data_IF_063441699113
#
_entry.id   IF_063441699113
#
_cell.length_a   1.000
_cell.length_b   1.000
_cell.length_c   1.000
_cell.angle_alpha   90.00
_cell.angle_beta   90.00
_cell.angle_gamma   90.00
#
_symmetry.space_group_name_H-M   'P 1'
#
loop_
_entity.id
_entity.type
_entity.pdbx_description
1 polymer ?
#
# COMPACT_ATOMS: atom_id res chain seq x y z
N UNK A 1 -9.00 44.41 34.06
CA UNK A 1 -9.65 43.29 34.89
C UNK A 1 -10.34 42.69 33.12
N UNK A 2 -9.74 41.88 32.77
CA UNK A 2 -9.99 40.56 31.98
C UNK A 2 -8.98 39.41 31.68
N UNK A 3 -9.27 38.43 32.08
CA UNK A 3 -7.98 37.34 32.25
C UNK A 3 -7.12 36.45 31.23
N UNK A 4 -6.50 36.53 31.51
CA UNK A 4 -5.47 35.32 31.00
C UNK A 4 -6.66 33.99 30.55
N UNK A 5 -6.75 33.29 29.88
CA UNK A 5 -6.59 31.94 29.85
C UNK A 5 -5.42 31.06 29.17
N UNK A 6 -4.07 30.90 29.71
CA UNK A 6 -3.58 29.52 29.25
C UNK A 6 -4.38 28.19 29.56
N UNK A 7 -4.38 27.61 28.43
CA UNK A 7 -4.47 26.22 27.96
C UNK A 7 -3.17 25.33 27.31
N UNK A 8 -2.59 25.48 28.38
CA UNK A 8 -1.11 24.07 28.69
C UNK A 8 -1.37 23.65 27.18
N UNK A 9 -0.18 24.23 26.66
CA UNK A 9 0.63 22.66 26.35
C UNK A 9 0.80 21.48 26.57
N UNK A 10 0.11 20.77 27.18
CA UNK A 10 0.17 19.30 27.07
C UNK A 10 2.00 18.91 26.38
N UNK A 11 2.96 18.87 27.21
CA UNK A 11 4.16 18.50 27.05
C UNK A 11 3.35 16.77 26.69
N UNK A 12 3.78 16.31 25.76
CA UNK A 12 3.77 14.78 25.92
C UNK A 12 5.49 14.73 26.00
N UNK A 13 5.23 13.66 26.99
CA UNK A 13 6.64 13.25 27.72
C UNK A 13 7.77 12.98 26.62
N UNK A 14 8.41 13.20 26.89
CA UNK A 14 9.86 12.96 26.12
C UNK A 14 10.06 11.37 25.78
N UNK A 15 9.63 10.79 26.53
CA UNK A 15 9.81 9.28 26.11
C UNK A 15 8.75 8.75 24.98
N UNK A 16 7.88 9.30 24.49
CA UNK A 16 6.63 9.00 23.32
C UNK A 16 7.17 9.48 22.01
N UNK A 17 8.23 10.59 22.13
CA UNK A 17 9.29 10.84 20.64
C UNK A 17 10.10 9.73 20.53
N UNK A 18 10.51 8.70 21.11
CA UNK A 18 11.43 7.66 21.03
C UNK A 18 11.57 6.37 20.43
N UNK A 19 10.41 6.37 19.61
CA UNK A 19 9.95 5.02 18.51
C UNK A 19 10.16 5.01 17.22
N UNK A 20 9.90 6.33 16.49
CA UNK A 20 10.09 6.41 15.19
C UNK A 20 11.25 6.71 14.27
N UNK A 21 12.04 5.52 14.42
CA UNK A 21 12.71 4.96 13.51
C UNK A 21 11.56 4.59 12.50
N UNK A 22 10.90 5.01 11.93
CA UNK A 22 9.87 4.36 10.70
C UNK A 22 10.56 3.08 10.18
N UNK A 23 10.40 1.87 10.99
CA UNK A 23 10.69 0.48 10.17
C UNK A 23 9.65 0.04 9.25
N UNK A 24 10.33 -1.32 9.19
CA UNK A 24 9.00 -1.33 7.75
C UNK A 24 7.71 -1.57 8.81
N UNK A 25 6.53 -1.71 8.42
CA UNK A 25 5.51 -1.14 9.25
C UNK A 25 5.46 -3.08 9.79
N UNK A 26 5.22 -2.99 11.16
CA UNK A 26 5.32 -4.68 11.28
C UNK A 26 3.84 -5.28 11.60
N UNK A 27 2.91 -4.54 10.51
CA UNK A 27 1.79 -5.38 10.50
C UNK A 27 1.55 -6.53 8.67
N UNK A 28 3.45 -6.19 8.12
CA UNK A 28 3.47 -7.32 7.08
C UNK A 28 3.95 -8.40 7.70
N UNK A 29 4.30 -8.40 9.25
CA UNK A 29 4.64 -10.14 9.68
C UNK A 29 3.09 -10.31 9.90
N UNK A 30 2.34 -9.76 9.86
CA UNK A 30 0.69 -10.43 9.89
C UNK A 30 0.24 -11.70 8.79
N UNK A 31 -0.68 -12.46 8.82
CA UNK A 31 -1.31 -13.03 7.55
C UNK A 31 -1.95 -12.31 6.64
N UNK A 32 -2.07 -12.03 5.63
CA UNK A 32 -2.48 -11.27 4.40
C UNK A 32 -4.10 -12.05 4.51
N UNK A 33 -5.02 -11.03 4.08
CA UNK A 33 -6.66 -11.22 3.88
C UNK A 33 -6.42 -11.25 2.24
N UNK A 34 -5.73 -10.54 1.76
CA UNK A 34 -5.38 -10.67 0.24
C UNK A 34 -3.83 -10.59 -0.40
N UNK A 35 -3.88 -11.80 -0.83
CA UNK A 35 -2.48 -12.29 -1.47
C UNK A 35 -2.43 -12.02 -2.78
N UNK A 36 -1.86 -11.42 -4.24
CA UNK A 36 -1.99 -11.65 -5.70
C UNK A 36 -0.25 -12.58 -5.98
N UNK A 37 -0.27 -13.61 -5.69
CA UNK A 37 0.81 -14.57 -5.58
C UNK A 37 1.51 -14.53 -7.24
N UNK A 38 0.79 -14.49 -8.48
CA UNK A 38 1.05 -14.18 -9.51
C UNK A 38 1.84 -13.36 -9.59
N UNK A 39 1.30 -12.13 -9.56
CA UNK A 39 1.63 -10.56 -9.69
C UNK A 39 3.06 -10.65 -8.65
N UNK A 40 3.34 -10.99 -7.68
CA UNK A 40 4.44 -11.06 -6.33
C UNK A 40 5.27 -11.86 -6.68
N UNK A 41 5.42 -13.05 -7.32
CA UNK A 41 6.07 -14.25 -8.17
C UNK A 41 6.89 -13.31 -9.37
N UNK A 42 6.24 -12.71 -10.19
CA UNK A 42 6.76 -12.16 -11.39
C UNK A 42 7.32 -10.79 -11.45
N UNK A 43 6.81 -10.32 -10.14
CA UNK A 43 7.53 -8.95 -9.84
C UNK A 43 8.60 -9.18 -8.95
N UNK A 44 9.03 -10.36 -8.05
CA UNK A 44 10.18 -11.28 -7.45
C UNK A 44 11.03 -11.32 -8.72
N UNK A 45 11.07 -11.91 -9.76
CA UNK A 45 11.61 -12.53 -10.92
C UNK A 45 12.18 -11.32 -11.30
N UNK A 46 11.22 -9.81 -11.87
CA UNK A 46 11.59 -8.67 -12.54
C UNK A 46 12.47 -8.39 -11.47
N UNK A 47 12.66 -8.07 -10.17
CA UNK A 47 13.48 -7.38 -9.23
C UNK A 47 15.05 -7.81 -8.59
N UNK A 48 14.51 -9.32 -8.14
CA UNK A 48 15.67 -9.92 -7.36
C UNK A 48 16.02 -10.99 -8.35
N UNK A 49 15.59 -12.05 -9.04
CA UNK A 49 15.89 -13.24 -9.28
C UNK A 49 17.10 -12.85 -10.91
N UNK A 50 17.00 -11.41 -11.11
CA UNK A 50 18.17 -11.33 -12.32
C UNK A 50 19.61 -11.58 -11.48
N UNK A 51 19.63 -11.59 -10.22
CA UNK A 51 21.33 -11.54 -9.65
C UNK A 51 21.12 -12.64 -8.69
N UNK A 52 19.89 -13.57 -9.04
CA UNK A 52 20.29 -15.32 -8.32
C UNK A 52 20.00 -16.34 -9.26
N UNK A 53 20.41 -16.31 -10.96
CA UNK A 53 20.58 -17.31 -11.38
C UNK A 53 22.34 -17.81 -11.26
N UNK A 54 23.06 -17.61 -10.22
CA UNK A 54 24.13 -17.85 -10.13
C UNK A 54 24.34 -18.27 -8.39
N UNK A 55 23.56 -17.89 -7.50
CA UNK A 55 23.96 -18.19 -6.44
C UNK A 55 22.61 -18.86 -5.28
N UNK A 56 22.49 -19.84 -4.37
CA UNK A 56 21.31 -20.32 -3.61
C UNK A 56 21.27 -19.26 -2.79
N UNK A 57 21.74 -17.98 -2.94
CA UNK A 57 21.21 -16.92 -1.67
C UNK A 57 21.88 -15.47 -2.25
N UNK A 58 20.97 -14.60 -2.14
CA UNK A 58 21.44 -12.96 -2.03
C UNK A 58 21.64 -12.44 -1.14
N UNK A 59 23.02 -11.66 -1.68
CA UNK A 59 23.71 -11.01 -0.33
C UNK A 59 23.21 -9.49 -0.55
N UNK A 60 22.71 -8.92 0.27
CA UNK A 60 22.91 -7.58 0.59
C UNK A 60 23.56 -6.62 1.05
N UNK A 61 24.80 -6.16 0.54
CA UNK A 61 25.59 -5.40 1.82
C UNK A 61 25.17 -4.02 2.26
N UNK A 62 25.38 -3.93 3.24
CA UNK A 62 24.63 -2.77 3.60
C UNK A 62 25.70 -1.50 4.20
N UNK A 63 25.68 -0.43 3.10
CA UNK A 63 27.01 0.22 3.30
C UNK A 63 26.55 2.07 3.45
N UNK A 64 27.41 2.99 4.21
CA UNK A 64 26.87 4.15 4.49
C UNK A 64 26.19 4.92 3.79
N UNK A 65 26.23 4.49 2.74
CA UNK A 65 25.40 5.16 1.20
C UNK A 65 24.13 4.96 1.43
N UNK A 66 23.73 3.88 1.64
CA UNK A 66 22.55 3.12 1.64
C UNK A 66 21.56 3.63 3.16
N UNK A 67 22.39 4.00 4.22
CA UNK A 67 22.08 4.62 5.53
C UNK A 67 21.61 6.24 5.42
N UNK A 68 22.68 6.90 4.23
CA UNK A 68 22.65 8.23 3.69
C UNK A 68 20.96 8.79 2.86
N UNK A 69 20.86 7.78 2.36
CA UNK A 69 19.99 7.53 1.02
C UNK A 69 18.22 7.27 2.19
N UNK A 70 18.13 6.16 3.26
CA UNK A 70 17.60 5.65 3.88
C UNK A 70 17.17 7.09 4.78
N UNK A 71 18.33 7.65 5.56
CA UNK A 71 17.73 8.39 6.25
C UNK A 71 16.91 9.88 5.45
N UNK A 72 17.46 10.09 4.64
CA UNK A 72 17.10 11.19 3.66
C UNK A 72 15.49 11.18 3.27
N UNK A 73 15.26 9.61 2.97
CA UNK A 73 14.04 9.62 1.67
C UNK A 73 12.98 9.02 3.11
N UNK A 74 12.87 8.98 4.28
CA UNK A 74 12.36 8.45 5.64
C UNK A 74 12.26 9.69 6.66
N UNK A 75 13.29 10.37 6.42
CA UNK A 75 13.02 12.24 7.48
C UNK A 75 14.16 11.70 8.70
N UNK A 76 14.66 10.50 8.91
CA UNK A 76 14.73 10.18 10.26
C UNK A 76 16.40 11.20 10.70
N UNK A 77 15.88 11.78 11.62
CA UNK A 77 16.74 12.88 12.58
C UNK A 77 17.95 12.50 13.32
N UNK A 78 18.26 10.85 13.71
CA UNK A 78 19.16 10.15 14.03
C UNK A 78 20.13 10.00 13.66
N UNK A 79 21.48 9.64 14.76
CA UNK A 79 22.80 9.29 13.82
C UNK A 79 22.26 7.85 13.49
N UNK A 80 22.05 6.89 12.21
CA UNK A 80 22.29 5.62 12.71
C UNK A 80 23.11 5.53 11.82
N UNK A 81 23.12 4.55 11.83
CA UNK A 81 24.92 3.18 11.27
C UNK A 81 24.25 2.06 10.72
N UNK A 82 25.03 1.43 9.98
CA UNK A 82 24.42 0.35 9.05
C UNK A 82 24.06 -1.16 10.00
N UNK A 83 24.89 -1.03 11.26
CA UNK A 83 24.24 -2.34 11.88
C UNK A 83 22.96 -1.96 12.79
N UNK A 84 22.23 -0.74 12.46
CA UNK A 84 21.25 -0.27 13.23
C UNK A 84 20.15 -0.72 12.51
N UNK A 85 20.13 -0.28 11.03
CA UNK A 85 19.73 -0.61 9.51
C UNK A 85 19.05 -2.38 9.71
N UNK A 86 20.31 -3.53 9.87
CA UNK A 86 20.35 -4.49 9.99
C UNK A 86 19.18 -5.61 10.72
N UNK A 87 19.33 -4.93 12.29
CA UNK A 87 18.65 -4.71 13.52
C UNK A 87 17.40 -4.58 12.85
N UNK A 88 17.23 -3.45 12.70
CA UNK A 88 15.72 -3.16 11.94
C UNK A 88 14.96 -4.28 11.34
N UNK A 89 15.81 -4.63 10.28
CA UNK A 89 15.32 -5.27 9.44
C UNK A 89 15.16 -6.77 9.93
N UNK A 90 15.61 -7.03 10.93
CA UNK A 90 15.69 -8.56 11.59
C UNK A 90 14.53 -8.92 11.21
N UNK A 91 13.33 -9.04 12.20
CA UNK A 91 12.26 -9.38 12.10
C UNK A 91 11.70 -9.93 10.86
N UNK A 92 11.76 -8.90 9.57
CA UNK A 92 11.43 -9.23 8.52
C UNK A 92 12.36 -10.30 7.65
N UNK A 93 13.41 -9.98 8.05
CA UNK A 93 14.86 -11.59 7.41
C UNK A 93 14.07 -12.67 8.06
N UNK A 94 13.88 -12.44 9.52
CA UNK A 94 13.62 -14.03 10.07
C UNK A 94 12.24 -14.70 9.61
N UNK A 95 11.34 -13.46 9.05
CA UNK A 95 10.02 -14.14 8.39
C UNK A 95 9.93 -14.51 6.50
N UNK A 96 10.71 -13.36 6.35
CA UNK A 96 11.22 -14.03 4.96
C UNK A 96 12.71 -14.51 4.75
N UNK A 97 12.67 -15.66 5.83
CA UNK A 97 13.60 -16.90 5.49
C UNK A 97 15.24 -16.28 5.04
N UNK A 98 15.17 -15.78 5.39
CA UNK A 98 16.78 -14.94 5.41
C UNK A 98 17.59 -14.78 6.88
N UNK A 99 18.69 -14.49 6.69
CA UNK A 99 20.25 -15.04 7.38
C UNK A 99 21.15 -13.21 7.79
N UNK A 100 21.06 -13.04 8.81
CA UNK A 100 22.21 -11.63 9.05
C UNK A 100 23.66 -12.17 9.52
N UNK A 101 24.62 -11.73 8.31
CA UNK A 101 25.61 -11.96 8.72
C UNK A 101 26.58 -10.74 8.91
N UNK A 102 27.93 -10.56 10.15
CA UNK A 102 28.51 -9.49 10.15
C UNK A 102 30.17 -10.30 10.06
N UNK A 103 30.98 -9.90 9.21
CA UNK A 103 32.61 -9.86 9.14
C UNK A 103 33.54 -8.67 8.59
N UNK A 104 34.22 -8.81 9.40
CA UNK A 104 35.09 -8.06 9.21
C UNK A 104 36.23 -8.24 7.38
N UNK A 105 36.92 -7.59 6.78
CA UNK A 105 37.28 -7.53 5.96
C UNK A 105 38.50 -6.81 5.26
N UNK A 106 40.05 -6.92 5.52
CA UNK A 106 40.77 -5.35 5.31
C UNK A 106 40.70 -4.16 6.39
N UNK A 107 40.22 -4.41 7.74
CA UNK A 107 39.96 -3.44 8.74
C UNK A 107 38.40 -2.62 8.32
N UNK A 108 37.45 -3.25 7.21
CA UNK A 108 35.96 -2.27 7.07
C UNK A 108 35.16 -4.05 7.79
N UNK A 109 34.09 -3.06 8.59
CA UNK A 109 33.37 -4.19 8.72
C UNK A 109 31.79 -4.15 7.86
N UNK A 110 32.02 -5.32 7.09
CA UNK A 110 30.85 -5.30 6.29
C UNK A 110 29.57 -6.18 6.76
N UNK A 111 28.30 -5.18 6.67
CA UNK A 111 27.06 -5.85 7.37
C UNK A 111 26.33 -6.32 6.16
N UNK A 112 26.00 -7.65 6.46
CA UNK A 112 25.45 -8.54 5.02
C UNK A 112 24.37 -9.30 5.47
N UNK A 113 23.21 -9.02 4.81
CA UNK A 113 21.62 -9.99 4.97
C UNK A 113 21.82 -10.58 3.38
N UNK A 114 21.60 -11.94 3.97
CA UNK A 114 21.89 -13.11 3.09
C UNK A 114 19.97 -13.80 2.80
N UNK A 115 19.67 -13.16 1.66
CA UNK A 115 18.02 -13.77 1.68
C UNK A 115 18.12 -15.11 0.74
N UNK A 116 17.62 -15.96 1.22
CA UNK A 116 17.59 -17.74 0.56
C UNK A 116 16.47 -17.39 -0.52
N UNK A 117 16.48 -18.15 -1.49
CA UNK A 117 15.04 -18.56 -2.00
C UNK A 117 13.69 -19.09 -1.71
N UNK A 118 12.81 -18.01 -1.90
CA UNK A 118 11.85 -18.88 -1.10
C UNK A 118 10.56 -18.54 -2.53
N UNK A 119 9.89 -19.33 -2.24
CA UNK A 119 8.96 -19.70 -3.28
C UNK A 119 6.96 -19.94 -2.90
N UNK A 120 6.92 -19.24 -1.62
CA UNK A 120 5.88 -18.49 -1.13
C UNK A 120 5.77 -17.09 -0.71
N UNK A 121 4.68 -16.75 -1.52
CA UNK A 121 4.28 -15.50 -1.89
C UNK A 121 4.29 -14.28 -0.73
N UNK A 122 3.89 -14.61 0.69
CA UNK A 122 4.14 -13.86 1.59
C UNK A 122 5.52 -13.43 1.52
N UNK A 123 6.24 -14.41 1.83
CA UNK A 123 8.29 -14.00 1.97
C UNK A 123 8.44 -13.61 0.62
N UNK A 124 8.26 -13.73 -0.21
CA UNK A 124 8.68 -12.87 -1.28
C UNK A 124 8.07 -11.68 -1.14
N UNK A 125 7.31 -11.39 -0.77
CA UNK A 125 6.85 -9.67 -0.89
C UNK A 125 7.55 -8.96 0.53
N UNK A 126 8.53 -9.99 1.26
CA UNK A 126 8.63 -8.91 2.29
C UNK A 126 10.01 -8.95 1.90
N UNK A 127 10.72 -10.14 0.81
CA UNK A 127 11.87 -10.03 0.69
C UNK A 127 12.11 -8.58 -0.43
N UNK A 128 11.20 -8.51 -1.56
CA UNK A 128 11.47 -7.13 -1.83
C UNK A 128 10.85 -5.97 -1.36
N UNK A 129 10.00 -6.14 -0.11
CA UNK A 129 10.46 -4.96 0.72
C UNK A 129 11.29 -4.83 1.18
N UNK A 130 12.47 -5.60 1.71
CA UNK A 130 13.98 -5.57 2.47
C UNK A 130 14.65 -4.96 1.46
N UNK A 131 14.73 -5.56 -0.05
CA UNK A 131 15.19 -4.73 -0.99
C UNK A 131 15.18 -3.26 -1.71
N UNK A 132 13.90 -2.97 -1.33
CA UNK A 132 13.06 -1.76 -1.77
C UNK A 132 14.11 -0.83 -0.53
N UNK A 133 13.44 -1.14 0.68
CA UNK A 133 13.81 -0.64 1.83
C UNK A 133 15.64 0.18 1.85
N UNK A 134 16.09 -1.19 1.32
CA UNK A 134 17.35 -0.66 1.79
C UNK A 134 18.22 0.07 0.20
N UNK A 135 17.88 -0.72 -0.96
CA UNK A 135 18.67 -0.35 -2.36
C UNK A 135 17.77 0.44 -3.01
N UNK A 136 16.42 1.13 -2.73
CA UNK A 136 15.93 1.40 -3.40
C UNK A 136 14.69 2.46 -2.40
N UNK A 137 15.37 3.32 -1.55
CA UNK A 137 14.56 4.13 -0.38
C UNK A 137 13.39 4.79 -1.17
N UNK A 138 14.18 5.47 -2.20
CA UNK A 138 12.90 6.23 -3.32
C UNK A 138 11.98 5.78 -3.80
N UNK A 139 12.25 4.43 -4.07
CA UNK A 139 11.33 4.07 -4.78
C UNK A 139 9.93 2.77 -4.05
N UNK A 140 10.35 3.01 -2.31
CA UNK A 140 9.19 2.85 -0.98
C UNK A 140 8.27 4.27 -0.70
N UNK A 141 7.33 3.90 -0.61
CA UNK A 141 6.45 5.30 0.04
C UNK A 141 5.49 4.61 1.41
N UNK A 142 5.57 5.16 2.33
CA UNK A 142 4.49 4.82 3.24
C UNK A 142 3.31 6.01 3.02
N UNK A 143 2.61 5.40 2.53
CA UNK A 143 0.96 6.59 2.90
C UNK A 143 0.21 6.49 3.99
N UNK A 144 0.45 7.10 5.29
CA UNK A 144 -0.17 7.12 6.21
C UNK A 144 -1.50 8.48 6.36
N UNK A 145 -1.42 9.34 5.04
CA UNK A 145 -2.26 10.26 5.33
C UNK A 145 -2.61 10.52 3.55
N UNK A 146 -3.37 9.60 3.21
CA UNK A 146 -3.25 9.81 1.18
C UNK A 146 -3.90 11.19 0.72
N UNK A 147 -4.50 11.92 1.75
CA UNK A 147 -4.78 13.18 1.30
C UNK A 147 -3.92 14.11 1.43
N UNK A 148 -2.81 13.72 1.55
CA UNK A 148 -1.85 14.74 1.46
C UNK A 148 -1.51 15.95 -0.05
N UNK A 149 -1.13 16.94 -0.11
CA UNK A 149 -1.14 17.78 -1.29
C UNK A 149 0.14 17.11 -1.93
N UNK A 150 1.40 16.65 -1.17
CA UNK A 150 2.36 16.13 -2.01
C UNK A 150 2.42 14.41 -2.27
N UNK A 151 0.86 14.00 -2.05
CA UNK A 151 0.93 12.33 -2.22
C UNK A 151 1.37 11.85 -3.22
N UNK A 152 1.83 10.48 -3.20
CA UNK A 152 2.55 9.58 -4.29
C UNK A 152 2.40 9.89 -5.51
N UNK A 153 1.16 10.26 -5.49
CA UNK A 153 0.39 10.34 -7.08
C UNK A 153 0.81 11.37 -7.67
N UNK A 154 0.94 12.88 -7.14
CA UNK A 154 1.52 14.19 -7.84
C UNK A 154 2.96 14.05 -8.85
N UNK A 155 3.44 13.49 -8.96
CA UNK A 155 5.09 13.39 -9.74
C UNK A 155 4.55 12.21 -10.56
N UNK A 156 4.17 12.10 -12.22
CA UNK A 156 4.11 11.34 -13.00
C UNK A 156 5.45 11.04 -13.59
N UNK A 157 6.56 11.74 -13.13
CA UNK A 157 7.66 11.07 -13.64
C UNK A 157 8.28 10.15 -12.82
N UNK A 158 8.31 10.03 -11.02
CA UNK A 158 8.41 9.63 -10.41
C UNK A 158 7.53 7.65 -10.49
N UNK A 159 6.28 8.15 -11.13
CA UNK A 159 5.48 6.97 -11.48
C UNK A 159 5.96 6.09 -12.38
N UNK A 160 6.57 6.88 -13.29
CA UNK A 160 6.92 5.85 -14.36
C UNK A 160 8.27 5.39 -14.85
N UNK A 161 9.03 6.03 -13.63
CA UNK A 161 10.58 4.93 -12.97
C UNK A 161 10.46 3.90 -12.90
N UNK A 162 10.96 2.93 -13.59
CA UNK A 162 11.49 1.28 -12.75
C UNK A 162 12.89 1.66 -12.15
N UNK A 163 12.73 0.47 -11.18
CA UNK A 163 11.24 -0.45 -11.19
C UNK A 163 10.39 0.42 -10.19
N UNK A 164 8.81 -0.46 -10.44
CA UNK A 164 7.97 0.37 -10.14
C UNK A 164 7.89 0.59 -8.62
N UNK A 165 7.40 1.69 -7.99
CA UNK A 165 7.17 2.31 -7.15
C UNK A 165 6.43 1.18 -6.09
N UNK A 166 6.73 1.11 -4.57
CA UNK A 166 6.09 -0.09 -3.43
C UNK A 166 5.65 1.26 -2.74
N UNK A 167 3.94 0.93 -2.63
CA UNK A 167 3.40 2.16 -2.04
C UNK A 167 2.55 1.18 -0.80
N UNK A 168 3.10 1.53 0.50
CA UNK A 168 2.07 1.38 1.31
C UNK A 168 1.15 1.41 2.14
N UNK A 169 0.07 1.79 1.84
CA UNK A 169 -1.26 2.42 1.79
C UNK A 169 -1.88 2.24 3.97
N UNK A 170 -1.60 2.97 3.95
CA UNK A 170 -3.05 2.92 5.39
C UNK A 170 -4.10 3.33 5.43
N UNK A 171 -5.22 2.70 5.22
CA UNK A 171 -6.44 3.21 5.30
C UNK A 171 -6.94 3.09 6.62
N UNK A 172 -7.81 3.99 7.06
CA UNK A 172 -8.52 4.05 8.26
C UNK A 172 -10.11 3.49 8.33
N UNK A 173 -10.43 3.21 9.52
CA UNK A 173 -11.51 2.44 9.95
C UNK A 173 -12.33 3.19 9.76
N UNK A 174 -13.97 3.35 9.93
CA UNK A 174 -14.50 4.33 9.59
C UNK A 174 -14.95 5.42 10.92
N UNK A 175 -14.83 5.05 12.12
CA UNK A 175 -14.49 5.62 13.60
C UNK A 175 -13.64 6.66 13.78
N UNK A 176 -12.67 6.29 12.88
CA UNK A 176 -11.46 7.25 13.36
C UNK A 176 -11.55 8.64 12.73
N UNK A 177 -12.21 9.44 13.97
CA UNK A 177 -11.69 11.13 13.77
C UNK A 177 -10.49 11.21 13.91
N UNK A 178 -9.94 11.32 13.16
CA UNK A 178 -8.59 12.61 13.49
C UNK A 178 -8.76 14.04 12.82
N UNK A 179 -7.98 14.95 13.43
CA UNK A 179 -8.42 16.29 13.40
C UNK A 179 -7.69 16.71 12.03
N UNK A 180 -8.04 16.01 11.00
CA UNK A 180 -7.74 16.11 9.90
C UNK A 180 -8.96 15.18 9.24
N UNK A 181 -10.41 15.41 8.30
CA UNK A 181 -11.21 14.68 8.04
C UNK A 181 -10.66 13.24 6.50
N UNK A 182 -9.93 12.93 7.13
CA UNK A 182 -9.47 11.60 6.36
C UNK A 182 -10.63 10.71 6.03
N UNK A 183 -10.78 10.89 4.60
CA UNK A 183 -12.35 9.74 4.64
C UNK A 183 -11.65 8.92 4.35
N UNK A 184 -12.95 8.11 5.21
CA UNK A 184 -13.14 6.18 5.49
C UNK A 184 -12.45 5.90 4.57
N UNK A 185 -12.03 4.52 4.53
CA UNK A 185 -12.05 3.27 3.64
C UNK A 185 -13.24 3.26 2.60
N UNK A 186 -12.88 3.98 1.59
CA UNK A 186 -13.70 4.15 0.46
C UNK A 186 -13.66 2.91 -1.20
N UNK A 187 -14.05 2.24 -1.27
CA UNK A 187 -13.39 1.78 -2.48
C UNK A 187 -14.73 1.23 -3.16
N UNK A 188 -15.08 1.95 -3.85
CA UNK A 188 -15.73 1.97 -4.90
C UNK A 188 -15.68 0.99 -6.23
N UNK A 189 -16.62 0.18 -6.63
CA UNK A 189 -16.25 -1.03 -7.11
C UNK A 189 -16.47 0.08 -8.57
N UNK A 190 -16.21 -0.61 -9.81
CA UNK A 190 -16.64 0.22 -11.24
C UNK A 190 -16.27 -0.53 -12.43
N UNK A 191 -15.41 -1.28 -12.14
CA UNK A 191 -15.68 -2.79 -13.39
C UNK A 191 -14.61 -3.99 -12.73
N UNK A 192 -15.13 -5.17 -13.04
CA UNK A 192 -14.90 -6.64 -12.82
C UNK A 192 -14.79 -6.98 -13.99
N UNK A 193 -13.92 -8.05 -14.33
CA UNK A 193 -13.89 -9.32 -15.07
C UNK A 193 -13.71 -10.28 -14.40
N UNK A 194 -14.90 -11.37 -14.89
CA UNK A 194 -14.71 -12.70 -14.49
C UNK A 194 -13.84 -13.95 -15.09
N UNK A 195 -13.70 -15.11 -14.52
CA UNK A 195 -13.28 -15.83 -15.02
C UNK A 195 -13.11 -16.75 -16.65
N UNK A 196 -14.81 -16.38 -16.50
CA UNK A 196 -15.85 -16.45 -17.87
C UNK A 196 -15.12 -15.99 -19.36
N UNK A 197 -14.66 -14.56 -18.46
CA UNK A 197 -13.82 -13.63 -19.71
C UNK A 197 -14.92 -12.26 -19.89
N UNK A 198 -16.21 -12.65 -19.17
CA UNK A 198 -16.89 -11.57 -19.34
C UNK A 198 -16.44 -10.04 -18.11
N UNK A 199 -16.68 -9.26 -18.95
CA UNK A 199 -16.00 -7.72 -18.35
C UNK A 199 -17.27 -6.96 -17.87
N UNK A 200 -18.05 -6.64 -16.96
CA UNK A 200 -18.70 -5.82 -16.50
C UNK A 200 -18.29 -4.37 -15.43
N UNK A 201 -19.60 -3.56 -15.68
CA UNK A 201 -19.27 -2.34 -15.68
C UNK A 201 -20.02 -2.61 -14.15
N UNK A 202 -19.49 -1.86 -12.97
CA UNK A 202 -20.46 -1.76 -11.86
C UNK A 202 -21.19 -0.56 -11.34
N UNK A 203 -22.15 -0.58 -10.47
CA UNK A 203 -22.72 0.61 -9.89
C UNK A 203 -23.52 1.21 -11.32
N UNK A 204 -24.26 0.13 -12.19
CA UNK A 204 -24.96 1.01 -13.21
C UNK A 204 -26.52 0.80 -12.79
N UNK A 205 -26.74 0.53 -11.69
CA UNK A 205 -27.97 0.11 -10.83
C UNK A 205 -28.96 1.30 -10.91
N UNK A 206 -30.29 1.56 -10.90
CA UNK A 206 -31.17 2.48 -10.50
C UNK A 206 -30.34 3.24 -8.93
N UNK A 207 -29.96 3.02 -8.19
CA UNK A 207 -29.36 3.53 -6.64
C UNK A 207 -28.33 4.70 -7.33
N UNK A 208 -27.71 4.21 -8.29
CA UNK A 208 -26.51 4.89 -8.82
C UNK A 208 -26.43 5.87 -9.87
N UNK A 209 -27.90 6.16 -10.74
CA UNK A 209 -28.45 6.42 -11.64
C UNK A 209 -27.88 8.00 -11.34
N UNK A 210 -28.49 8.50 -11.02
CA UNK A 210 -28.07 10.11 -10.52
C UNK A 210 -26.83 10.78 -10.29
N UNK A 211 -25.51 10.04 -9.84
CA UNK A 211 -24.31 9.92 -9.37
C UNK A 211 -23.61 9.72 -10.89
N UNK A 212 -24.08 8.85 -11.91
CA UNK A 212 -24.06 8.94 -13.22
C UNK A 212 -24.36 10.11 -13.85
N UNK A 213 -25.28 10.81 -14.35
CA UNK A 213 -25.70 11.47 -14.46
C UNK A 213 -24.75 12.21 -14.44
N UNK A 214 -24.94 13.01 -12.80
CA UNK A 214 -23.55 14.41 -12.41
C UNK A 214 -22.39 14.05 -12.75
N UNK A 215 -22.00 13.30 -13.05
CA UNK A 215 -20.80 12.66 -13.37
C UNK A 215 -20.51 13.18 -14.75
N UNK A 216 -21.73 12.62 -16.09
CA UNK A 216 -21.52 12.59 -16.93
C UNK A 216 -21.54 14.34 -17.46
N UNK A 217 -22.12 14.81 -16.81
CA UNK A 217 -22.66 16.63 -16.82
C UNK A 217 -21.26 17.00 -16.28
N UNK A 218 -20.21 16.54 -15.36
CA UNK A 218 -19.47 17.54 -15.28
C UNK A 218 -18.24 16.91 -16.06
N UNK A 219 -18.12 15.81 -16.52
CA UNK A 219 -17.34 15.68 -17.95
C UNK A 219 -18.00 16.79 -19.59
N UNK A 220 -18.89 16.65 -19.50
CA UNK A 220 -18.95 17.97 -20.74
C UNK A 220 -18.51 18.85 -20.18
N UNK A 221 -18.54 19.31 -19.07
CA UNK A 221 -17.72 21.00 -18.49
C UNK A 221 -16.25 20.88 -18.42
N UNK A 222 -16.07 19.54 -18.83
CA UNK A 222 -14.09 19.48 -18.79
C UNK A 222 -13.89 19.19 -17.24
N UNK A 223 -14.50 18.44 -16.30
CA UNK A 223 -14.18 18.05 -14.90
C UNK A 223 -14.43 17.08 -14.88
N UNK A 224 -13.49 15.95 -14.72
CA UNK A 224 -13.35 14.74 -14.52
C UNK A 224 -13.06 14.61 -12.67
N UNK A 225 -14.64 14.10 -11.98
CA UNK A 225 -14.79 14.26 -10.86
C UNK A 225 -15.75 13.67 -10.07
N UNK A 226 -15.12 12.47 -9.36
CA UNK A 226 -15.32 11.70 -8.96
C UNK A 226 -16.82 11.88 -7.52
N UNK A 227 -16.92 13.10 -7.27
CA UNK A 227 -17.51 13.68 -6.39
C UNK A 227 -18.94 12.84 -5.77
N UNK A 228 -19.90 12.60 -6.96
CA UNK A 228 -21.23 12.31 -7.02
C UNK A 228 -21.37 10.72 -6.46
N UNK A 229 -20.48 9.84 -6.66
CA UNK A 229 -20.15 8.46 -6.34
C UNK A 229 -19.51 8.55 -4.81
N UNK A 230 -19.21 9.88 -4.24
CA UNK A 230 -18.52 9.77 -2.84
C UNK A 230 -19.97 10.18 -2.08
N UNK A 231 -20.45 11.00 -2.33
CA UNK A 231 -21.55 11.29 -1.93
C UNK A 231 -22.95 10.36 -1.79
N UNK A 232 -22.89 9.51 -2.53
CA UNK A 232 -23.73 8.11 -2.69
C UNK A 232 -23.03 7.07 -2.33
N UNK A 233 -21.68 7.22 -1.78
CA UNK A 233 -21.13 5.34 -1.47
C UNK A 233 -21.79 5.26 -0.17
N UNK A 234 -22.35 4.35 0.42
CA UNK A 234 -22.44 3.31 1.11
C UNK A 234 -21.95 1.65 1.26
N UNK A 235 -21.30 1.08 2.05
CA UNK A 235 -20.54 0.06 1.75
C UNK A 235 -20.66 -1.21 1.68
N UNK A 236 -22.41 -1.21 2.48
CA UNK A 236 -23.37 -2.39 2.21
C UNK A 236 -23.70 -2.06 0.99
N UNK A 237 -23.91 -1.21 0.53
CA UNK A 237 -24.56 -1.06 -1.22
C UNK A 237 -23.37 -1.95 -2.00
N UNK A 238 -22.33 -0.91 -1.66
CA UNK A 238 -20.94 -1.14 -2.59
C UNK A 238 -20.54 -2.64 -2.41
N UNK A 239 -20.98 -3.42 -1.69
CA UNK A 239 -20.91 -5.27 -1.57
C UNK A 239 -21.79 -6.16 -2.27
N UNK A 240 -23.24 -5.06 -2.08
CA UNK A 240 -24.53 -5.98 -2.84
C UNK A 240 -24.07 -5.61 -4.33
N UNK A 241 -23.65 -4.36 -4.67
CA UNK A 241 -23.37 -4.86 -6.18
C UNK A 241 -22.57 -5.36 -6.64
N UNK A 242 -21.29 -5.74 -6.28
CA UNK A 242 -20.28 -6.63 -6.70
C UNK A 242 -21.17 -8.08 -6.47
N UNK A 243 -22.07 -8.30 -5.67
CA UNK A 243 -22.46 -9.72 -5.14
C UNK A 243 -23.83 -10.01 -6.48
N UNK A 244 -24.43 -9.24 -6.42
CA UNK A 244 -25.62 -8.84 -7.52
C UNK A 244 -24.72 -9.10 -9.39
N UNK A 245 -23.65 -8.82 -9.22
CA UNK A 245 -23.74 -9.20 -10.35
C UNK A 245 -22.34 -9.92 -10.56
N UNK A 246 -22.80 -10.58 -9.64
CA UNK A 246 -21.46 -12.19 -10.05
C UNK A 246 -21.68 -13.11 -11.08
N UNK A 247 -21.21 -13.03 -12.25
CA UNK A 247 -21.51 -14.78 -12.71
C UNK A 247 -20.48 -15.62 -13.15
N UNK A 248 -19.16 -15.49 -12.62
CA UNK A 248 -18.29 -16.41 -12.07
C UNK A 248 -17.34 -15.97 -11.16
N UNK A 249 -15.88 -16.37 -11.00
CA UNK A 249 -14.90 -16.34 -10.12
C UNK A 249 -14.32 -14.50 -10.53
N UNK A 250 -14.65 -13.82 -9.67
CA UNK A 250 -13.50 -12.44 -10.02
C UNK A 250 -11.88 -13.12 -10.48
N UNK A 251 -11.80 -12.49 -11.58
CA UNK A 251 -10.39 -12.64 -12.15
C UNK A 251 -10.01 -11.38 -12.03
N UNK A 252 -10.02 -9.73 -11.93
CA UNK A 252 -10.02 -8.75 -11.50
C UNK A 252 -10.84 -7.89 -11.22
N UNK A 253 -10.96 -7.03 -10.23
CA UNK A 253 -12.07 -5.99 -10.22
C UNK A 253 -10.94 -5.02 -9.38
N UNK A 254 -11.99 -3.46 -10.25
CA UNK A 254 -10.98 -2.03 -10.15
C UNK A 254 -11.89 -1.14 -9.60
N UNK A 255 -11.55 -0.65 -8.12
CA UNK A 255 -11.89 0.69 -6.90
C UNK A 255 -11.87 1.80 -7.12
N UNK A 256 -12.44 2.90 -7.14
CA UNK A 256 -11.72 4.03 -6.94
C UNK A 256 -11.86 4.46 -5.70
N UNK A 257 -10.28 4.58 -5.30
CA UNK A 257 -9.97 5.19 -3.43
C UNK A 257 -10.36 6.61 -3.76
N UNK A 258 -10.71 7.40 -3.22
CA UNK A 258 -10.72 8.86 -2.73
C UNK A 258 -9.25 9.65 -1.99
N UNK A 259 -8.62 10.41 -2.91
CA UNK A 259 -7.71 10.99 -3.18
C UNK A 259 -7.88 12.13 -2.45
N UNK A 260 -9.12 12.91 -2.53
CA UNK A 260 -9.45 14.32 -2.05
C UNK A 260 -10.79 14.32 -1.96
N UNK A 261 -11.52 15.28 -1.13
CA UNK A 261 -12.81 15.77 -1.03
C UNK A 261 -13.54 16.48 -2.26
N UNK A 262 -12.71 16.58 -3.48
CA UNK A 262 -13.39 17.68 -4.78
C UNK A 262 -13.40 16.15 -5.74
N UNK A 263 -13.16 14.80 -5.31
CA UNK A 263 -13.53 14.07 -5.79
C UNK A 263 -12.39 13.35 -7.14
N UNK A 264 -10.77 13.82 -6.76
CA UNK A 264 -10.11 13.21 -7.27
C UNK A 264 -9.30 11.84 -6.25
N UNK A 265 -9.65 10.80 -7.31
CA UNK A 265 -9.29 9.03 -6.69
C UNK A 265 -8.67 8.60 -7.89
N UNK A 266 -7.89 7.70 -7.27
CA UNK A 266 -6.77 6.85 -7.33
C UNK A 266 -7.61 5.53 -7.94
N UNK A 267 -7.22 4.65 -8.72
CA UNK A 267 -7.71 3.92 -8.96
C UNK A 267 -6.77 2.31 -8.44
N UNK A 268 -7.97 1.66 -7.56
CA UNK A 268 -6.86 0.42 -7.08
C UNK A 268 -7.46 -0.80 -7.56
N UNK A 269 -6.65 -1.40 -7.85
CA UNK A 269 -6.69 -2.76 -8.97
C UNK A 269 -6.53 -4.03 -8.03
N UNK A 270 -7.37 -5.12 -8.06
CA UNK A 270 -7.06 -6.13 -6.83
C UNK A 270 -7.01 -7.28 -8.43
N UNK A 271 -6.53 -8.63 -8.16
CA UNK A 271 -6.16 -9.49 -9.40
C UNK A 271 -6.63 -10.74 -8.60
N UNK A 272 -7.70 -11.35 -7.62
CA UNK A 272 -7.54 -12.61 -6.99
C UNK A 272 -7.55 -13.99 -8.06
N UNK A 273 -7.68 -13.82 -9.47
CA UNK A 273 -7.68 -14.69 -10.79
C UNK A 273 -8.43 -16.18 -10.43
N UNK A 274 -9.65 -15.65 -9.83
CA UNK A 274 -10.58 -16.79 -9.70
C UNK A 274 -9.49 -17.47 -8.69
N UNK A 275 -9.11 -17.05 -7.69
CA UNK A 275 -8.60 -18.09 -6.19
C UNK A 275 -9.23 -17.70 -4.98
N UNK A 276 -10.04 -16.42 -4.67
CA UNK A 276 -11.22 -16.20 -3.90
C UNK A 276 -12.40 -16.37 -3.94
N UNK A 277 -13.30 -16.86 -2.76
CA UNK A 277 -14.72 -17.00 -2.89
C UNK A 277 -15.03 -15.43 -3.05
N UNK A 278 -15.85 -15.14 -4.26
CA UNK A 278 -16.44 -13.50 -4.18
C UNK A 278 -17.00 -13.19 -3.43
N UNK A 279 -18.31 -13.88 -2.37
CA UNK A 279 -18.91 -13.11 -1.30
C UNK A 279 -17.40 -12.52 0.00
N UNK A 280 -16.46 -13.67 0.26
CA UNK A 280 -15.96 -13.65 1.07
C UNK A 280 -14.87 -12.22 0.51
N UNK A 281 -14.37 -12.04 -0.46
CA UNK A 281 -13.66 -10.92 -1.52
C UNK A 281 -14.53 -9.94 -0.88
N UNK A 282 -15.44 -9.61 -2.02
CA UNK A 282 -16.30 -8.53 -1.61
C UNK A 282 -16.51 -7.81 -0.09
N UNK A 283 -17.36 -8.85 0.58
CA UNK A 283 -17.67 -8.10 1.75
C UNK A 283 -16.35 -7.81 3.22
N UNK A 284 -15.07 -9.00 2.91
CA UNK A 284 -14.19 -8.64 3.68
C UNK A 284 -12.98 -7.46 3.36
N UNK A 285 -13.49 -6.82 2.15
CA UNK A 285 -12.37 -6.22 1.35
C UNK A 285 -13.47 -4.70 1.41
N UNK A 286 -14.46 -4.79 1.31
CA UNK A 286 -15.21 -3.64 1.06
C UNK A 286 -15.84 -3.14 2.37
N UNK A 287 -16.26 -4.09 3.02
CA UNK A 287 -17.39 -3.76 4.08
C UNK A 287 -16.86 -4.07 5.44
N UNK A 288 -15.91 -4.86 5.48
CA UNK A 288 -14.61 -4.98 6.77
C UNK A 288 -13.84 -4.08 6.16
N UNK A 289 -13.24 -3.85 5.06
CA UNK A 289 -12.47 -2.78 5.05
C UNK A 289 -12.66 -1.52 5.47
N UNK A 290 -14.16 -1.31 5.32
CA UNK A 290 -14.49 0.45 5.58
C UNK A 290 -14.95 0.20 7.20
N UNK A 291 -15.36 -0.46 8.20
CA UNK A 291 -15.44 -0.70 9.06
C UNK A 291 -13.93 -1.01 9.97
N UNK A 292 -13.34 -1.23 9.76
CA UNK A 292 -11.75 -1.92 10.36
C UNK A 292 -10.51 -1.01 9.88
N UNK A 293 -10.71 -0.58 8.85
CA UNK A 293 -9.83 -0.35 7.83
C UNK A 293 -8.47 -1.44 6.80
N UNK A 294 -8.04 -0.84 6.34
CA UNK A 294 -7.17 -1.63 5.82
C UNK A 294 -5.83 -1.04 5.31
N UNK A 295 -4.97 -2.06 5.28
CA UNK A 295 -3.63 -2.07 4.79
C UNK A 295 -3.40 -2.55 3.64
N UNK A 296 -2.82 -1.70 2.65
CA UNK A 296 -2.72 -2.60 1.26
C UNK A 296 -0.92 -1.96 0.64
N UNK A 297 0.04 -3.30 0.35
CA UNK A 297 0.63 -3.21 -0.52
C UNK A 297 0.64 -3.29 -1.90
N UNK A 298 1.19 -2.59 -2.89
CA UNK A 298 0.98 -2.59 -4.35
C UNK A 298 1.53 -1.74 -4.84
N UNK A 299 2.29 -2.07 -6.16
CA UNK A 299 3.10 -1.35 -7.18
C UNK A 299 2.00 -0.37 -8.25
N UNK A 300 2.60 1.04 -7.78
CA UNK A 300 2.31 2.08 -8.71
C UNK A 300 2.25 2.29 -10.24
N UNK A 301 1.30 2.08 -10.88
CA UNK A 301 1.33 2.26 -12.46
C UNK A 301 0.75 3.96 -12.82
N UNK A 302 0.79 3.89 -14.16
CA UNK A 302 0.53 5.04 -14.78
C UNK A 302 -0.83 5.31 -14.60
N UNK A 303 -1.39 7.10 -14.68
CA UNK A 303 -2.42 7.57 -13.79
C UNK A 303 -2.47 7.09 -12.23
N UNK A 304 -2.98 7.47 -11.19
CA UNK A 304 -2.50 7.02 -10.04
C UNK A 304 -3.60 6.09 -9.74
N UNK A 305 -2.83 4.84 -10.50
CA UNK A 305 -3.50 3.60 -10.08
C UNK A 305 -2.04 2.53 -9.34
N UNK A 306 -2.96 1.98 -8.71
CA UNK A 306 -2.13 0.73 -7.79
C UNK A 306 -2.97 -0.18 -7.92
N UNK A 307 -1.97 -1.79 -8.77
CA UNK A 307 -1.37 -2.92 -8.73
C UNK A 307 -1.60 -3.46 -7.30
N UNK A 308 -2.58 -4.24 -6.40
CA UNK A 308 -2.42 -4.74 -5.04
C UNK A 308 -1.73 -6.08 -4.61
N UNK A 309 -0.47 -6.13 -4.63
CA UNK A 309 -0.10 -7.42 -4.46
C UNK A 309 -0.75 -7.81 -2.84
N UNK A 310 -0.87 -7.31 -1.67
CA UNK A 310 -1.67 -7.69 -0.83
C UNK A 310 -2.24 -6.50 -0.09
N UNK A 311 -3.20 -6.97 0.88
CA UNK A 311 -3.94 -6.38 1.66
C UNK A 311 -4.32 -7.42 3.08
N UNK A 312 -4.49 -6.27 4.12
CA UNK A 312 -4.03 -6.65 5.68
C UNK A 312 -5.27 -5.95 6.12
N UNK A 313 -5.97 -6.46 6.67
CA UNK A 313 -6.78 -6.05 8.04
C UNK A 313 -5.98 -4.89 9.13
N UNK A 314 -7.01 -3.67 8.87
CA UNK A 314 -5.89 -2.77 10.28
C UNK A 314 -6.42 -2.97 12.01
#
# INVERSE_FOLDING_TARGET
MLLLLCVVVTDMSQEEQNEDLQELPRWLLDAPHFIDDKRINSFYDAVIRPKAKIEESITITVQKEDVKEIKKEFGIGIEIQPPDIVNMVTPFLRAGGGQTGSYTRFGRRKNEIRLNEINTPQRQLIQLLLQYFIKHPDRIGVVQNRLSQDGWYVNPERIRKPPKQLILLDLPPKNVVVDTPRPETMLIPTSAEFTNGEIVKLYTDDRFQSAYQQREELKKKGRESWKPFLEAYDPLDATEVIEDTISGKIEWINYRLPLNKEGKTAQIRFSPSGEYHNGDFAYNLVYMGHKHGLRIVGTVQSEPEINVLAAYRK
#
